data_IF_709097671098
#
_entry.id   IF_709097671098
#
_cell.length_a   1.000
_cell.length_b   1.000
_cell.length_c   1.000
_cell.angle_alpha   90.00
_cell.angle_beta   90.00
_cell.angle_gamma   90.00
#
_symmetry.space_group_name_H-M   'P 1'
#
loop_
_entity.id
_entity.type
_entity.pdbx_description
1 polymer ?
#
# COMPACT_ATOMS: atom_id res chain seq x y z
N UNK A 1 -51.50 6.36 -30.76
CA UNK A 1 -50.48 5.16 -29.88
C UNK A 1 -50.95 4.75 -28.65
N UNK A 2 -51.10 3.75 -28.81
CA UNK A 2 -51.73 2.66 -27.53
C UNK A 2 -51.23 3.21 -26.17
N UNK A 3 -52.16 3.16 -25.11
CA UNK A 3 -51.63 3.73 -23.55
C UNK A 3 -50.78 2.11 -23.27
N UNK A 4 -50.80 1.10 -23.64
CA UNK A 4 -49.35 0.28 -23.52
C UNK A 4 -47.56 0.51 -23.98
N UNK A 5 -47.84 0.76 -25.07
CA UNK A 5 -47.16 1.72 -25.56
C UNK A 5 -46.07 2.92 -24.63
N UNK A 6 -46.97 3.82 -24.30
CA UNK A 6 -46.45 5.02 -23.69
C UNK A 6 -46.11 4.67 -22.19
N UNK A 7 -46.95 3.52 -21.36
CA UNK A 7 -46.06 2.91 -20.09
C UNK A 7 -44.84 2.25 -20.50
N UNK A 8 -44.67 1.32 -22.03
CA UNK A 8 -43.58 0.64 -21.80
C UNK A 8 -42.11 1.81 -22.32
N UNK A 9 -42.37 3.08 -22.82
CA UNK A 9 -41.44 4.09 -22.90
C UNK A 9 -40.90 4.95 -21.63
N UNK A 10 -42.21 4.81 -20.74
CA UNK A 10 -41.74 5.65 -19.53
C UNK A 10 -40.91 4.71 -18.24
N UNK A 11 -41.57 3.09 -18.25
CA UNK A 11 -40.85 2.20 -17.67
C UNK A 11 -39.23 2.07 -17.97
N UNK A 12 -38.92 2.50 -19.50
CA UNK A 12 -37.90 1.89 -20.05
C UNK A 12 -36.63 3.33 -20.14
N UNK A 13 -37.45 4.51 -20.04
CA UNK A 13 -36.28 5.48 -19.31
C UNK A 13 -36.60 6.10 -18.03
N UNK A 14 -37.30 5.48 -16.82
CA UNK A 14 -36.90 5.86 -15.97
C UNK A 14 -36.18 4.85 -15.57
N UNK A 15 -35.78 3.22 -16.11
CA UNK A 15 -35.19 2.60 -15.71
C UNK A 15 -33.49 3.07 -16.28
N UNK A 16 -33.34 3.62 -17.53
CA UNK A 16 -32.01 4.31 -18.14
C UNK A 16 -31.71 5.75 -17.14
N UNK A 17 -32.87 6.29 -16.70
CA UNK A 17 -32.60 7.06 -16.07
C UNK A 17 -31.63 6.72 -14.53
N UNK A 18 -32.45 5.45 -13.94
CA UNK A 18 -31.89 4.98 -12.87
C UNK A 18 -30.36 4.77 -12.63
N UNK A 19 -30.13 4.04 -14.11
CA UNK A 19 -28.17 3.61 -14.19
C UNK A 19 -27.81 4.70 -14.38
N UNK A 20 -28.34 5.89 -15.12
CA UNK A 20 -27.14 6.94 -15.07
C UNK A 20 -27.12 8.07 -13.63
N UNK A 21 -27.58 7.33 -12.42
CA UNK A 21 -27.56 7.60 -11.33
C UNK A 21 -26.72 7.28 -10.05
N UNK A 22 -26.36 6.28 -10.95
CA UNK A 22 -25.17 5.43 -9.96
C UNK A 22 -24.15 5.69 -9.99
N UNK A 23 -23.09 6.14 -8.63
CA UNK A 23 -21.83 6.80 -9.12
C UNK A 23 -20.81 5.33 -9.14
N UNK A 24 -20.33 6.04 -10.46
CA UNK A 24 -19.21 5.11 -11.24
C UNK A 24 -18.57 5.01 -10.20
N UNK A 25 -17.94 4.08 -9.09
CA UNK A 25 -16.55 4.07 -8.76
C UNK A 25 -15.60 3.29 -9.64
N UNK A 26 -14.50 4.69 -10.05
CA UNK A 26 -13.39 3.63 -10.72
C UNK A 26 -12.24 3.65 -9.85
N UNK A 27 -12.79 2.19 -9.45
CA UNK A 27 -12.11 0.93 -8.76
C UNK A 27 -10.58 0.80 -10.15
N UNK A 28 -9.23 1.10 -9.60
CA UNK A 28 -8.28 1.06 -10.09
C UNK A 28 -7.78 -0.37 -10.10
N UNK A 29 -7.63 -0.97 -11.04
CA UNK A 29 -7.01 -2.49 -10.87
C UNK A 29 -6.12 -2.49 -10.28
N UNK A 30 -5.68 -3.52 -8.96
CA UNK A 30 -4.52 -3.65 -8.37
C UNK A 30 -4.33 -5.24 -9.28
N UNK A 31 -2.97 -5.52 -9.45
CA UNK A 31 -2.76 -6.72 -9.90
C UNK A 31 -1.42 -7.06 -9.24
N UNK A 32 -1.40 -8.37 -8.79
CA UNK A 32 -0.54 -9.06 -8.34
C UNK A 32 0.68 -10.01 -8.98
N UNK A 33 1.98 -10.03 -8.02
CA UNK A 33 3.43 -10.35 -8.68
C UNK A 33 3.74 -11.14 -7.68
N UNK A 34 4.58 -12.46 -8.45
CA UNK A 34 5.54 -12.77 -7.53
C UNK A 34 6.95 -12.84 -8.65
N UNK A 35 8.34 -12.35 -8.20
CA UNK A 35 9.30 -12.52 -9.01
C UNK A 35 10.66 -12.11 -8.63
N UNK A 36 11.89 -11.15 -8.53
CA UNK A 36 12.82 -10.84 -8.62
C UNK A 36 13.19 -9.37 -8.59
N UNK A 37 13.75 -8.69 -7.96
CA UNK A 37 13.88 -7.26 -8.05
C UNK A 37 15.11 -7.29 -9.40
N UNK A 38 14.64 -6.74 -10.16
CA UNK A 38 15.78 -6.42 -11.39
C UNK A 38 16.77 -5.59 -11.23
N UNK A 39 16.04 -4.17 -10.96
CA UNK A 39 16.49 -3.01 -10.96
C UNK A 39 16.15 -2.27 -9.94
N UNK A 40 16.59 -1.32 -9.48
CA UNK A 40 16.11 0.02 -7.93
C UNK A 40 16.58 1.37 -8.74
N UNK A 41 15.90 2.38 -8.94
CA UNK A 41 16.57 3.36 -9.37
C UNK A 41 15.92 4.57 -8.01
N UNK A 42 16.49 4.83 -6.82
CA UNK A 42 16.07 5.49 -5.83
C UNK A 42 15.71 7.15 -6.43
N UNK A 43 16.74 7.51 -7.28
CA UNK A 43 16.07 8.88 -7.49
C UNK A 43 14.90 9.23 -8.78
N UNK A 44 14.49 8.03 -9.11
CA UNK A 44 12.99 8.45 -9.49
C UNK A 44 12.13 7.42 -8.69
N UNK A 45 12.21 6.76 -8.01
CA UNK A 45 11.50 6.17 -6.91
C UNK A 45 11.07 5.03 -7.66
N UNK A 46 11.65 4.41 -8.29
CA UNK A 46 11.42 3.17 -9.22
C UNK A 46 11.71 2.26 -8.73
N UNK A 47 11.00 1.10 -9.03
CA UNK A 47 11.14 -0.33 -8.77
C UNK A 47 11.30 -1.16 -9.94
N UNK A 48 11.66 -1.95 -10.55
CA UNK A 48 11.74 -2.95 -11.52
C UNK A 48 11.40 -4.35 -11.33
N UNK A 49 11.21 -5.61 -11.14
CA UNK A 49 11.03 -6.77 -11.45
C UNK A 49 10.76 -7.09 -12.43
N UNK A 50 11.65 -8.84 -12.30
CA UNK A 50 11.24 -9.44 -13.15
C UNK A 50 10.53 -10.78 -12.59
N UNK A 51 9.22 -10.61 -13.57
CA UNK A 51 7.80 -11.50 -13.02
C UNK A 51 7.93 -12.97 -13.46
N UNK A 52 7.75 -13.85 -12.34
CA UNK A 52 7.83 -15.33 -12.71
C UNK A 52 6.34 -15.95 -12.21
N UNK A 53 5.23 -15.32 -11.73
CA UNK A 53 4.29 -15.52 -11.13
C UNK A 53 3.14 -14.54 -11.62
N UNK A 54 1.74 -14.70 -11.31
CA UNK A 54 1.08 -13.54 -10.86
C UNK A 54 -0.16 -14.25 -10.22
N UNK A 55 -0.83 -13.41 -9.06
CA UNK A 55 -2.02 -14.11 -8.87
C UNK A 55 -3.40 -13.92 -9.56
N UNK A 56 -3.81 -15.04 -10.17
CA UNK A 56 -5.23 -14.94 -10.58
C UNK A 56 -6.26 -16.33 -10.07
N UNK A 57 -7.49 -15.91 -10.23
CA UNK A 57 -8.73 -17.03 -9.84
C UNK A 57 -8.40 -17.56 -8.21
N UNK A 58 -7.46 -16.75 -7.23
CA UNK A 58 -7.38 -17.56 -6.12
C UNK A 58 -6.23 -17.97 -5.95
N UNK A 59 -5.01 -18.49 -6.99
CA UNK A 59 -3.66 -19.37 -7.26
C UNK A 59 -2.62 -18.43 -7.81
N UNK A 60 -1.47 -18.80 -7.52
CA UNK A 60 0.35 -18.22 -8.25
C UNK A 60 0.09 -18.85 -9.16
N UNK A 61 -0.09 -18.55 -10.27
CA UNK A 61 -0.22 -18.86 -12.00
C UNK A 61 1.04 -18.40 -12.36
N UNK A 62 2.23 -19.29 -12.68
CA UNK A 62 3.23 -19.00 -13.88
C UNK A 62 3.03 -18.09 -14.76
N UNK A 63 3.82 -17.09 -14.85
CA UNK A 63 3.28 -16.08 -16.02
C UNK A 63 4.37 -16.50 -17.47
N UNK A 64 3.51 -17.75 -18.17
CA UNK A 64 4.34 -18.18 -19.28
C UNK A 64 3.36 -18.47 -20.24
N UNK A 65 2.47 -17.00 -20.31
CA UNK A 65 1.36 -16.40 -21.53
C UNK A 65 1.57 -15.27 -21.87
N UNK A 66 2.31 -14.93 -22.63
CA UNK A 66 1.81 -13.57 -23.63
C UNK A 66 1.79 -12.12 -23.86
N UNK A 67 1.03 -11.33 -22.23
CA UNK A 67 0.68 -10.12 -22.33
C UNK A 67 1.98 -9.44 -21.26
N UNK A 68 3.06 -9.61 -20.93
CA UNK A 68 4.03 -8.58 -20.93
C UNK A 68 5.09 -8.71 -21.68
N UNK A 69 6.03 -8.01 -22.20
CA UNK A 69 6.84 -7.74 -22.60
C UNK A 69 8.10 -8.09 -22.14
N UNK A 70 8.67 -9.28 -22.33
CA UNK A 70 9.66 -9.87 -21.27
C UNK A 70 9.44 -10.36 -19.59
N UNK A 71 7.91 -10.28 -19.31
CA UNK A 71 8.23 -10.44 -18.09
C UNK A 71 8.70 -9.47 -17.17
N UNK A 72 8.91 -8.71 -17.54
CA UNK A 72 9.32 -6.88 -16.44
C UNK A 72 8.04 -6.21 -16.87
N UNK A 73 8.06 -5.77 -14.93
CA UNK A 73 6.87 -4.51 -14.63
C UNK A 73 7.62 -3.74 -14.18
N UNK A 74 7.60 -2.41 -13.85
CA UNK A 74 8.46 -1.44 -13.56
C UNK A 74 7.20 -0.51 -12.69
N UNK A 75 7.12 0.31 -11.54
CA UNK A 75 6.32 0.83 -10.97
C UNK A 75 6.95 2.60 -9.72
N UNK A 76 6.47 3.12 -9.56
CA UNK A 76 7.12 4.11 -8.97
C UNK A 76 6.56 3.34 -7.16
N UNK A 77 7.44 3.70 -6.42
CA UNK A 77 6.94 3.21 -4.96
C UNK A 77 7.38 5.02 -3.86
N UNK A 78 6.07 4.90 -3.45
CA UNK A 78 6.67 6.43 -1.75
C UNK A 78 7.31 6.05 -0.68
N UNK A 79 7.76 4.87 -0.51
CA UNK A 79 8.42 4.26 0.51
C UNK A 79 10.20 4.44 0.08
N UNK A 80 10.86 5.25 0.95
CA UNK A 80 12.61 5.28 0.31
C UNK A 80 13.38 3.83 1.18
N UNK A 81 12.60 3.81 2.48
CA UNK A 81 13.26 2.45 3.11
C UNK A 81 13.47 1.33 2.29
N UNK A 82 12.56 1.03 1.41
CA UNK A 82 12.73 -0.17 0.95
C UNK A 82 13.75 -0.06 -0.38
N UNK A 83 15.12 1.23 -0.68
CA UNK A 83 15.93 1.08 -1.35
C UNK A 83 17.16 1.04 -0.69
N UNK A 84 17.13 1.19 0.75
CA UNK A 84 18.42 0.49 1.86
C UNK A 84 18.24 -0.82 1.71
N UNK A 85 16.64 -1.48 1.82
CA UNK A 85 16.82 -2.95 2.16
C UNK A 85 16.53 -3.97 0.94
N UNK A 86 16.15 -3.50 0.01
CA UNK A 86 16.33 -4.77 -1.31
C UNK A 86 16.89 -4.35 -1.90
N UNK A 87 17.59 -5.46 -2.64
CA UNK A 87 18.79 -5.33 -3.89
C UNK A 87 18.21 -6.54 -4.68
N UNK A 88 18.83 -6.08 -5.73
CA UNK A 88 18.77 -6.52 -7.33
C UNK A 88 18.91 -8.22 -7.09
N UNK A 89 18.31 -8.87 -7.57
CA UNK A 89 17.98 -10.41 -7.28
C UNK A 89 17.28 -11.01 -6.29
N UNK A 90 16.88 -9.63 -5.34
CA UNK A 90 15.69 -10.25 -4.03
C UNK A 90 14.52 -10.95 -4.30
N UNK A 91 14.10 -11.92 -3.96
CA UNK A 91 12.87 -12.52 -4.54
C UNK A 91 11.52 -11.45 -3.80
N UNK A 92 10.83 -11.27 -4.41
CA UNK A 92 9.61 -10.18 -3.87
C UNK A 92 8.16 -10.90 -4.18
N UNK A 93 7.20 -10.35 -3.56
CA UNK A 93 5.65 -10.67 -3.64
C UNK A 93 5.44 -8.90 -3.97
N UNK A 94 4.91 -8.66 -4.76
CA UNK A 94 4.15 -6.84 -4.62
C UNK A 94 3.24 -7.04 -5.68
N UNK A 95 2.42 -5.87 -5.30
CA UNK A 95 1.15 -5.67 -5.84
C UNK A 95 1.30 -4.16 -6.16
N UNK A 96 0.93 -4.14 -7.44
CA UNK A 96 1.01 -2.21 -8.23
C UNK A 96 -0.68 -2.23 -8.85
N UNK A 97 -0.69 -0.74 -8.63
CA UNK A 97 -2.02 -0.36 -8.77
C UNK A 97 -2.08 0.61 -9.95
N UNK A 98 -3.02 0.10 -10.67
CA UNK A 98 -2.81 0.48 -12.40
C UNK A 98 -2.10 -0.13 -13.31
N UNK A 99 -1.90 -1.34 -13.21
CA UNK A 99 -0.85 -2.26 -13.72
C UNK A 99 0.44 -1.78 -14.15
N UNK A 100 0.89 -2.39 -15.05
CA UNK A 100 2.65 -1.62 -15.57
C UNK A 100 2.85 -0.22 -15.82
N UNK A 101 3.90 0.64 -14.84
CA UNK A 101 4.59 1.38 -14.88
C UNK A 101 3.28 3.08 -13.79
N UNK A 102 2.50 1.88 -12.81
CA UNK A 102 1.71 2.27 -11.73
C UNK A 102 2.42 2.68 -10.70
N UNK A 103 2.02 2.49 -9.75
CA UNK A 103 2.34 2.82 -8.42
C UNK A 103 2.31 0.91 -7.16
N UNK A 104 3.66 1.00 -6.78
CA UNK A 104 3.81 -0.23 -5.96
C UNK A 104 3.34 0.45 -4.49
N UNK A 105 2.17 -0.13 -4.33
CA UNK A 105 1.23 -0.26 -3.59
C UNK A 105 1.34 -1.26 -2.01
N UNK A 106 2.41 -2.36 -2.92
CA UNK A 106 2.50 -3.52 -1.54
C UNK A 106 3.94 -3.95 -1.99
N UNK A 107 5.17 -4.54 -1.89
CA UNK A 107 6.28 -4.92 -1.88
C UNK A 107 6.69 -5.84 -0.62
N UNK A 108 6.38 -7.70 -0.85
CA UNK A 108 6.92 -8.19 0.67
C UNK A 108 8.17 -8.74 0.10
N UNK A 109 9.22 -8.43 0.51
CA UNK A 109 10.50 -9.77 0.59
C UNK A 109 10.54 -10.94 1.11
N UNK A 110 10.60 -11.58 0.73
CA UNK A 110 10.74 -13.32 0.51
C UNK A 110 11.77 -13.88 1.03
N UNK A 111 11.87 -14.54 2.24
CA UNK A 111 12.97 -14.95 2.82
C UNK A 111 13.31 -16.89 2.34
N UNK A 112 14.29 -16.65 2.26
CA UNK A 112 14.74 -18.00 1.87
C UNK A 112 15.63 -19.10 2.93
N UNK A 113 14.03 -19.68 3.89
CA UNK A 113 14.51 -20.12 5.18
C UNK A 113 14.38 -21.27 4.94
N UNK A 114 14.84 -22.13 4.01
CA UNK A 114 14.87 -23.52 3.76
C UNK A 114 13.67 -24.50 4.02
N UNK A 115 12.47 -24.02 3.95
CA UNK A 115 11.20 -24.50 3.87
C UNK A 115 10.53 -24.75 2.40
N UNK A 116 9.92 -25.78 2.67
CA UNK A 116 8.33 -25.42 1.16
C UNK A 116 7.37 -24.49 1.41
N UNK A 117 7.62 -23.27 1.88
CA UNK A 117 6.98 -22.36 2.54
C UNK A 117 8.04 -21.12 1.65
N UNK A 118 7.44 -20.26 1.28
CA UNK A 118 8.09 -19.14 0.87
C UNK A 118 7.69 -18.17 1.79
N UNK A 119 7.98 -17.72 3.20
CA UNK A 119 7.73 -16.55 4.17
C UNK A 119 8.05 -14.99 3.47
N UNK A 120 6.82 -14.24 3.57
CA UNK A 120 7.59 -12.75 3.84
C UNK A 120 8.71 -12.51 5.26
N UNK A 121 9.62 -11.58 4.60
CA UNK A 121 10.78 -11.42 5.87
C UNK A 121 10.74 -9.69 6.04
N UNK A 122 10.53 -9.05 5.47
CA UNK A 122 9.99 -7.87 5.24
C UNK A 122 8.53 -7.30 4.12
N UNK A 123 8.26 -6.03 4.64
CA UNK A 123 6.82 -5.39 3.58
C UNK A 123 6.97 -4.00 4.00
N UNK A 124 6.83 -3.38 2.58
CA UNK A 124 6.73 -1.83 2.50
C UNK A 124 5.53 -1.33 1.60
N UNK A 125 4.59 -0.60 2.17
CA UNK A 125 3.39 -0.30 1.24
C UNK A 125 2.39 -0.95 2.52
N UNK A 126 1.59 -1.30 1.75
CA UNK A 126 0.19 -2.03 2.20
C UNK A 126 0.41 -3.65 2.38
N UNK A 127 0.58 -3.92 4.08
CA UNK A 127 0.98 -5.11 4.10
C UNK A 127 -0.07 -6.40 4.07
N UNK A 128 -1.56 -5.93 4.41
CA UNK A 128 -2.75 -6.56 4.37
C UNK A 128 -3.44 -7.21 2.40
N UNK A 129 -2.26 -6.50 1.58
CA UNK A 129 -2.69 -6.52 0.61
C UNK A 129 -1.72 -7.74 -0.31
N UNK A 130 -0.77 -8.13 0.70
CA UNK A 130 0.41 -9.48 0.37
C UNK A 130 -0.39 -10.59 1.02
N UNK A 131 -0.53 -11.42 -0.21
CA UNK A 131 -1.08 -13.25 -0.23
C UNK A 131 0.14 -14.11 0.66
N UNK A 132 1.37 -13.85 0.58
CA UNK A 132 2.20 -14.62 1.66
C UNK A 132 2.48 -14.29 2.93
N UNK A 133 2.12 -15.12 3.53
CA UNK A 133 1.84 -15.11 5.11
C UNK A 133 3.74 -14.61 5.57
N UNK A 134 4.10 -14.35 6.25
CA UNK A 134 5.55 -13.84 7.66
C UNK A 134 5.95 -15.65 8.03
N UNK A 135 6.67 -15.84 8.53
CA UNK A 135 7.39 -16.67 8.82
C UNK A 135 6.36 -16.98 9.84
N UNK A 136 6.22 -18.16 10.42
CA UNK A 136 5.25 -19.29 11.55
C UNK A 136 4.08 -18.49 11.08
N UNK A 137 3.61 -18.23 10.14
CA UNK A 137 1.78 -17.76 9.82
C UNK A 137 1.37 -17.03 10.29
N UNK A 138 2.66 -15.46 10.50
CA UNK A 138 2.08 -14.36 11.08
C UNK A 138 1.25 -13.70 9.66
N UNK A 139 0.20 -12.87 9.88
CA UNK A 139 -0.28 -11.87 8.99
C UNK A 139 -0.78 -10.58 10.13
N UNK A 140 -0.97 -9.52 9.11
CA UNK A 140 -1.10 -8.07 9.63
C UNK A 140 -2.47 -7.41 8.85
N UNK A 141 -3.27 -7.17 9.49
CA UNK A 141 -4.53 -6.32 9.10
C UNK A 141 -4.27 -5.01 9.58
N UNK A 142 -4.93 -3.98 8.35
CA UNK A 142 -4.68 -2.65 8.86
C UNK A 142 -6.12 -1.98 8.23
N UNK A 143 -6.12 -1.29 9.26
CA UNK A 143 -7.43 -0.53 9.07
C UNK A 143 -7.35 1.45 9.30
N UNK A 144 -7.49 1.77 8.67
CA UNK A 144 -7.07 3.36 8.59
C UNK A 144 -8.53 4.42 9.09
N UNK A 145 -7.85 5.16 10.03
CA UNK A 145 -8.99 6.34 10.58
C UNK A 145 -8.88 7.54 9.78
N UNK A 146 -9.53 8.44 9.12
CA UNK A 146 -9.20 9.79 8.42
C UNK A 146 -9.50 10.74 9.32
N UNK A 147 -8.33 11.55 8.91
CA UNK A 147 -8.64 12.63 9.68
C UNK A 147 -9.81 13.74 9.44
N UNK A 148 -11.08 13.64 9.21
CA UNK A 148 -12.28 13.88 8.84
C UNK A 148 -12.17 15.92 9.54
N UNK A 149 -11.11 16.35 10.11
CA UNK A 149 -11.44 17.57 9.99
C UNK A 149 -10.51 18.69 9.45
N UNK A 150 -9.87 17.92 8.40
CA UNK A 150 -9.10 18.64 6.58
C UNK A 150 -9.24 17.98 5.91
N UNK A 151 -10.27 17.14 6.04
CA UNK A 151 -11.05 16.07 4.80
C UNK A 151 -11.58 16.98 3.59
N UNK A 152 -10.57 17.32 2.58
CA UNK A 152 -11.01 17.42 1.20
C UNK A 152 -11.27 16.67 0.19
N UNK A 153 -12.88 15.94 0.00
CA UNK A 153 -13.15 14.68 -1.05
C UNK A 153 -13.21 13.88 -0.62
N UNK A 154 -12.79 12.31 -1.34
CA UNK A 154 -13.35 11.38 -1.16
C UNK A 154 -11.79 10.38 -0.35
N UNK A 155 -10.70 10.86 -0.31
CA UNK A 155 -10.09 10.64 0.50
C UNK A 155 -9.25 11.61 1.25
N UNK A 156 -8.74 11.06 2.81
CA UNK A 156 -8.42 12.08 3.69
C UNK A 156 -6.98 11.91 4.01
N UNK A 157 -6.10 12.39 4.84
CA UNK A 157 -4.63 12.07 5.58
C UNK A 157 -5.38 11.24 6.43
N UNK A 158 -4.56 9.88 6.57
CA UNK A 158 -4.91 9.07 7.49
C UNK A 158 -4.61 9.83 8.83
N UNK A 159 -5.41 9.58 10.38
CA UNK A 159 -5.10 10.15 11.61
C UNK A 159 -4.06 9.28 12.48
N UNK A 160 -4.97 8.05 12.30
CA UNK A 160 -4.12 6.79 12.44
C UNK A 160 -4.75 5.58 12.11
N UNK A 161 -3.77 4.30 12.33
CA UNK A 161 -4.23 3.05 11.51
C UNK A 161 -4.41 2.11 12.72
N UNK A 162 -5.41 1.11 12.78
CA UNK A 162 -5.48 -0.05 13.52
C UNK A 162 -4.82 -1.13 12.85
N UNK A 163 -3.56 -1.44 13.70
CA UNK A 163 -2.78 -2.71 13.19
C UNK A 163 -2.90 -3.85 14.18
N UNK A 164 -3.80 -5.01 13.58
CA UNK A 164 -3.99 -6.51 13.60
C UNK A 164 -3.01 -7.04 13.64
N UNK A 165 -1.95 -7.52 14.63
CA UNK A 165 -0.96 -8.86 14.06
C UNK A 165 -1.94 -10.19 14.77
N UNK A 166 -1.83 -10.86 13.88
CA UNK A 166 -2.16 -12.41 13.96
C UNK A 166 -1.24 -13.18 13.82
N UNK A 167 -1.18 -14.46 14.22
CA UNK A 167 -0.28 -15.78 14.02
C UNK A 167 -1.31 -16.89 14.22
N UNK A 168 -1.31 -17.67 13.04
CA UNK A 168 -2.43 -19.18 13.39
C UNK A 168 -3.60 -18.90 13.11
N UNK A 169 -4.62 -17.56 12.73
CA UNK A 169 -5.49 -17.20 12.82
C UNK A 169 -6.06 -16.34 14.46
N UNK A 170 -5.17 -16.61 15.52
CA UNK A 170 -5.08 -16.33 16.87
C UNK A 170 -4.79 -14.64 16.84
N UNK A 171 -5.20 -13.89 17.79
CA UNK A 171 -4.38 -12.19 17.51
C UNK A 171 -3.55 -12.28 18.61
N UNK A 172 -2.21 -11.86 18.04
CA UNK A 172 -1.36 -11.76 18.98
C UNK A 172 -1.54 -10.70 19.44
N UNK A 173 -1.59 -9.67 19.20
CA UNK A 173 -1.59 -7.98 19.56
C UNK A 173 -1.91 -7.19 18.71
N UNK A 174 -2.41 -6.13 18.90
CA UNK A 174 -3.74 -5.15 18.54
C UNK A 174 -3.17 -3.81 19.20
N UNK A 175 -2.77 -2.93 18.26
CA UNK A 175 -2.36 -1.53 18.26
C UNK A 175 -3.18 -0.15 17.20
N UNK A 176 -3.18 0.67 17.82
CA UNK A 176 -3.66 1.64 17.36
C UNK A 176 -2.73 2.63 17.46
N UNK A 177 -1.48 2.82 15.78
CA UNK A 177 -0.42 3.45 15.63
C UNK A 177 -0.52 5.00 14.85
N UNK A 178 -0.35 5.98 15.51
CA UNK A 178 0.13 7.40 14.34
C UNK A 178 0.81 7.07 13.30
N UNK A 179 1.19 8.43 12.35
CA UNK A 179 2.36 8.38 11.36
C UNK A 179 3.51 8.82 12.27
N UNK A 180 4.90 8.01 11.58
CA UNK A 180 5.75 8.45 12.18
C UNK A 180 6.11 6.73 13.45
N UNK A 181 4.55 6.33 14.16
CA UNK A 181 4.96 5.42 14.99
C UNK A 181 5.79 4.02 14.72
N UNK A 182 6.52 3.49 15.24
CA UNK A 182 6.94 2.34 15.25
C UNK A 182 6.79 1.67 16.32
N UNK A 183 5.95 0.01 16.38
CA UNK A 183 5.67 -0.72 17.34
C UNK A 183 6.47 -2.30 17.02
N UNK A 184 6.65 -3.45 18.18
CA UNK A 184 7.01 -4.27 17.89
C UNK A 184 6.03 -5.39 18.80
N UNK A 185 5.56 -6.25 17.53
CA UNK A 185 4.09 -7.00 18.06
C UNK A 185 4.73 -8.19 18.83
N UNK A 186 4.29 -8.84 20.02
CA UNK A 186 4.55 -9.97 20.05
C UNK A 186 5.76 -10.07 21.09
N UNK A 187 6.25 -8.97 21.42
CA UNK A 187 7.62 -8.56 22.48
C UNK A 187 7.21 -9.64 23.90
N UNK A 188 6.29 -9.28 24.34
CA UNK A 188 5.91 -10.27 25.50
C UNK A 188 5.57 -11.37 25.66
N UNK A 189 5.47 -11.84 24.31
CA UNK A 189 5.42 -13.84 23.98
C UNK A 189 6.53 -14.03 24.61
N UNK A 190 5.85 -15.92 24.16
CA UNK A 190 7.34 -16.82 24.17
C UNK A 190 7.44 -16.82 22.80
N UNK A 191 7.00 -15.95 21.59
CA UNK A 191 7.68 -16.57 20.49
C UNK A 191 8.90 -15.98 20.06
N UNK A 192 9.99 -16.59 19.29
CA UNK A 192 11.02 -16.66 19.28
C UNK A 192 11.38 -15.74 17.94
N UNK A 193 10.21 -15.14 17.29
CA UNK A 193 9.78 -14.17 15.92
C UNK A 193 8.91 -13.04 16.37
N UNK A 194 9.38 -12.03 15.90
CA UNK A 194 8.42 -10.75 16.51
C UNK A 194 8.25 -9.91 15.06
N UNK A 195 6.98 -9.05 15.08
CA UNK A 195 7.01 -8.07 14.15
C UNK A 195 6.74 -6.94 14.37
N UNK A 196 7.64 -6.10 13.64
CA UNK A 196 8.27 -4.96 13.60
C UNK A 196 7.21 -4.27 12.72
N UNK A 197 6.33 -3.34 13.23
CA UNK A 197 5.87 -2.24 12.37
C UNK A 197 6.23 -1.03 12.23
N UNK A 198 6.24 -0.30 11.62
CA UNK A 198 6.50 1.17 10.77
C UNK A 198 4.94 1.93 10.39
N UNK A 199 4.44 2.74 11.04
CA UNK A 199 3.22 3.24 10.38
C UNK A 199 4.31 4.83 9.50
N UNK A 200 3.91 4.75 8.30
CA UNK A 200 5.32 5.93 7.85
C UNK A 200 3.92 7.20 7.60
N UNK A 201 2.98 6.78 6.90
CA UNK A 201 2.17 7.62 6.43
C UNK A 201 0.88 7.25 5.42
N UNK A 202 -0.66 7.74 5.55
CA UNK A 202 -1.40 7.73 4.62
C UNK A 202 -2.44 7.57 4.72
N UNK A 203 -3.15 7.21 3.38
CA UNK A 203 -4.62 7.87 3.48
C UNK A 203 -5.54 7.05 3.65
N UNK A 204 -6.75 7.24 4.22
CA UNK A 204 -7.95 6.92 4.70
C UNK A 204 -9.02 7.15 3.64
N UNK A 205 -10.32 6.45 3.54
CA UNK A 205 -11.52 6.57 3.05
C UNK A 205 -11.79 7.32 3.58
N UNK A 206 -12.97 9.16 3.22
CA UNK A 206 -13.78 9.77 3.99
C UNK A 206 -15.41 9.21 4.13
N UNK A 207 -15.50 8.15 3.92
CA UNK A 207 -16.90 7.53 4.11
C UNK A 207 -17.28 7.45 5.56
N UNK A 208 -16.37 7.37 6.22
CA UNK A 208 -16.39 7.16 7.88
C UNK A 208 -16.41 9.10 8.17
N UNK A 209 -16.77 10.07 7.43
CA UNK A 209 -16.80 11.32 7.84
C UNK A 209 -18.06 12.00 7.91
N UNK A 210 -18.59 12.82 8.70
CA UNK A 210 -19.95 13.29 8.63
C UNK A 210 -20.09 14.40 7.09
N UNK A 211 -19.03 14.91 7.16
CA UNK A 211 -19.21 15.50 5.88
C UNK A 211 -19.02 14.76 4.42
N UNK A 212 -18.98 13.39 4.23
CA UNK A 212 -19.13 12.60 3.16
C UNK A 212 -20.16 12.84 2.05
N UNK A 213 -20.35 13.19 1.18
CA UNK A 213 -21.45 13.56 0.28
C UNK A 213 -21.48 12.40 -0.17
N UNK A 214 -21.04 11.26 -0.50
CA UNK A 214 -21.29 10.12 -1.38
C UNK A 214 -20.73 10.18 -2.01
N UNK A 215 -19.61 10.82 -2.69
CA UNK A 215 -18.91 10.83 -4.04
C UNK A 215 -17.91 9.83 -3.66
N UNK A 216 -17.71 8.89 -4.65
CA UNK A 216 -16.47 7.67 -4.70
C UNK A 216 -15.47 8.18 -5.31
N UNK A 217 -14.20 8.17 -4.87
CA UNK A 217 -13.30 8.58 -5.46
C UNK A 217 -11.87 7.75 -5.58
N UNK A 218 -10.46 7.98 -5.64
CA UNK A 218 -9.20 7.32 -5.73
C UNK A 218 -9.59 6.44 -4.62
N UNK A 219 -8.82 5.12 -4.47
CA UNK A 219 -8.48 4.32 -3.56
C UNK A 219 -7.42 4.65 -2.44
N UNK A 220 -7.54 4.62 -1.29
CA UNK A 220 -6.70 5.30 -0.17
C UNK A 220 -5.78 4.47 -0.03
N UNK A 221 -4.00 4.82 -1.03
CA UNK A 221 -2.79 4.32 -0.23
C UNK A 221 -2.25 4.77 0.97
N UNK A 222 -1.39 3.84 1.87
CA UNK A 222 -0.97 3.70 3.14
C UNK A 222 0.39 2.80 2.74
N UNK A 223 1.24 3.26 3.54
CA UNK A 223 2.30 3.29 3.58
C UNK A 223 2.77 2.69 4.83
N UNK A 224 3.55 1.57 5.35
CA UNK A 224 3.97 0.79 6.07
C UNK A 224 5.48 -0.10 6.27
N UNK A 225 6.22 -0.06 6.97
CA UNK A 225 7.43 -0.90 6.79
C UNK A 225 7.50 -1.81 7.72
N UNK A 226 7.66 -3.06 7.76
CA UNK A 226 7.32 -4.35 8.84
C UNK A 226 8.41 -5.22 8.24
N UNK A 227 9.05 -5.26 9.27
CA UNK A 227 10.13 -6.36 9.50
C UNK A 227 9.51 -7.74 10.14
N UNK A 228 10.03 -9.24 9.81
CA UNK A 228 9.98 -10.34 10.64
C UNK A 228 11.49 -10.45 10.84
N UNK A 229 11.27 -10.18 12.24
CA UNK A 229 12.73 -10.70 12.91
C UNK A 229 12.81 -11.79 14.27
N UNK A 230 14.00 -12.30 14.50
CA UNK A 230 14.06 -13.28 15.54
C UNK A 230 14.11 -12.09 16.63
N UNK A 231 13.53 -12.39 17.95
CA UNK A 231 13.64 -11.46 18.90
C UNK A 231 14.79 -11.36 19.37
N UNK A 232 15.77 -12.76 19.31
CA UNK A 232 17.16 -12.22 19.48
C UNK A 232 18.35 -10.98 19.11
N UNK A 233 17.61 -11.01 17.96
CA UNK A 233 18.12 -10.17 16.78
C UNK A 233 18.04 -8.33 17.31
N UNK A 234 16.86 -8.03 17.92
CA UNK A 234 16.56 -6.96 18.50
C UNK A 234 16.95 -6.40 19.49
N UNK A 235 17.68 -7.44 20.18
CA UNK A 235 18.70 -7.23 21.90
C UNK A 235 19.57 -6.61 21.42
N UNK A 236 20.16 -6.60 20.47
CA UNK A 236 21.63 -6.70 19.98
C UNK A 236 21.86 -5.20 19.92
N UNK A 237 20.42 -4.45 19.14
CA UNK A 237 20.82 -2.95 18.61
C UNK A 237 20.37 -2.12 19.71
N UNK A 238 19.77 -2.33 20.72
CA UNK A 238 19.50 -1.85 21.94
C UNK A 238 20.15 -1.67 23.13
N UNK A 239 21.79 -1.46 23.50
CA UNK A 239 22.30 -1.61 24.23
C UNK A 239 21.31 -1.16 25.92
N UNK A 240 20.98 -2.17 26.35
CA UNK A 240 21.06 -2.14 28.08
C UNK A 240 21.32 -0.92 28.32
N UNK A 241 21.02 0.21 29.00
CA UNK A 241 21.83 0.96 30.21
C UNK A 241 22.10 0.49 30.78
N UNK A 242 23.51 0.81 30.87
CA UNK A 242 24.41 0.09 32.38
C UNK A 242 24.42 0.87 32.85
N UNK A 243 23.55 0.73 34.28
CA UNK A 243 23.60 2.15 35.37
C UNK A 243 24.85 2.53 35.62
N UNK A 244 25.86 2.98 35.39
CA UNK A 244 26.70 3.29 35.69
C UNK A 244 26.82 4.32 36.92
N UNK A 245 27.42 3.52 38.19
CA UNK A 245 27.18 3.98 39.64
C UNK A 245 28.29 4.83 39.48
N UNK A 246 28.27 6.35 39.20
CA UNK A 246 29.34 7.73 39.25
C UNK A 246 29.30 7.88 40.71
N UNK A 247 30.47 7.37 41.11
CA UNK A 247 30.94 7.89 42.48
C UNK A 247 31.67 9.37 41.75
N UNK A 248 31.47 9.95 42.66
CA UNK A 248 31.31 11.61 42.82
C UNK A 248 32.74 11.77 42.99
N UNK A 249 33.52 12.61 42.16
CA UNK A 249 35.28 13.33 42.94
C UNK A 249 35.03 14.61 42.01
N UNK A 250 34.69 15.91 42.87
CA UNK A 250 34.72 17.16 42.93
C UNK A 250 36.30 17.34 42.51
N UNK A 251 36.83 18.35 41.19
CA UNK A 251 37.84 18.99 40.95
C UNK A 251 37.57 19.78 39.51
N UNK A 252 37.42 21.32 40.31
CA UNK A 252 37.82 22.23 39.88
C UNK A 252 38.94 23.05 39.28
N UNK A 253 38.75 23.18 37.79
CA UNK A 253 40.07 24.23 37.65
C UNK A 253 39.24 24.84 36.28
N UNK A 254 39.59 26.38 36.37
CA UNK A 254 39.23 27.53 35.67
C UNK A 254 40.30 27.46 34.09
N UNK A 255 39.47 28.46 33.67
CA UNK A 255 39.31 29.13 32.32
C UNK A 255 40.71 29.88 32.12
N UNK A 256 41.12 30.47 30.88
CA UNK A 256 40.27 31.25 30.20
C UNK A 256 40.39 31.39 28.13
N UNK A 257 39.01 31.60 27.24
CA UNK A 257 39.30 32.00 26.67
C UNK A 257 40.35 32.51 25.87
N UNK A 258 39.55 32.25 24.18
CA UNK A 258 39.63 32.92 23.47
C UNK A 258 39.11 32.96 22.11
N UNK A 259 38.14 34.19 21.76
CA UNK A 259 37.68 34.45 20.56
C UNK A 259 38.21 33.98 19.21
N UNK A 260 37.14 33.40 18.21
CA UNK A 260 37.59 34.26 16.80
C UNK A 260 36.24 33.56 15.97
N UNK A 261 35.61 34.81 15.60
CA UNK A 261 34.37 34.90 14.43
C UNK A 261 35.42 34.67 12.88
N UNK A 262 34.48 33.90 12.31
CA UNK A 262 34.56 33.76 10.91
C UNK A 262 33.36 33.78 10.63
N UNK A 263 32.49 34.52 10.08
CA UNK A 263 31.34 34.99 9.31
C UNK A 263 31.87 34.71 7.95
N UNK A 264 30.59 33.59 7.25
CA UNK A 264 31.01 33.08 5.45
C UNK A 264 29.37 33.01 5.15
N UNK A 265 28.76 34.16 4.74
CA UNK A 265 28.29 34.15 3.30
C UNK A 265 27.42 32.91 2.68
N UNK A 266 26.58 33.18 2.75
CA UNK A 266 25.18 32.59 1.62
C UNK A 266 25.36 32.94 0.67
N UNK A 267 25.38 32.56 -0.40
CA UNK A 267 25.32 32.39 -1.91
C UNK A 267 23.86 31.76 -2.85
N UNK A 268 23.00 32.85 -2.53
CA UNK A 268 21.74 31.69 -3.02
C UNK A 268 22.11 31.69 -4.54
N UNK A 269 21.34 30.65 -5.55
CA UNK A 269 21.46 30.24 -6.88
C UNK A 269 20.04 30.25 -7.06
N UNK A 270 19.23 31.27 -7.64
CA UNK A 270 17.78 30.73 -7.94
C UNK A 270 17.49 30.37 -9.15
N UNK A 271 17.19 29.06 -9.37
CA UNK A 271 16.85 28.44 -10.91
C UNK A 271 15.58 28.64 -11.17
N UNK A 272 14.99 28.88 -12.11
CA UNK A 272 13.76 29.40 -12.57
C UNK A 272 12.67 28.29 -13.25
N UNK A 273 11.61 28.96 -12.82
CA UNK A 273 10.40 27.94 -12.62
C UNK A 273 10.14 27.71 -13.97
N UNK A 274 9.96 26.35 -14.61
CA UNK A 274 9.17 26.06 -15.83
C UNK A 274 7.54 26.39 -15.51
N UNK A 275 7.02 26.74 -16.67
CA UNK A 275 5.35 27.27 -17.00
C UNK A 275 5.15 25.95 -17.38
N UNK A 276 3.71 25.50 -16.89
CA UNK A 276 2.81 24.15 -16.96
C UNK A 276 2.21 24.54 -17.86
N UNK A 277 2.07 23.43 -19.37
CA UNK A 277 1.80 23.49 -20.47
C UNK A 277 0.11 23.09 -20.06
N UNK A 278 -0.70 23.71 -20.11
CA UNK A 278 -2.15 23.07 -20.35
C UNK A 278 -2.35 22.80 -21.90
N UNK A 279 -2.81 21.70 -21.90
CA UNK A 279 -3.43 21.10 -23.52
C UNK A 279 -4.22 19.41 -23.24
N UNK A 280 -5.48 19.96 -22.36
CA UNK A 280 -6.60 19.61 -24.04
C UNK A 280 -6.62 18.27 -24.22
N UNK A 281 -7.62 16.91 -24.27
CA UNK A 281 -8.82 17.43 -24.66
C UNK A 281 -9.42 16.14 -24.51
N UNK A 282 -10.82 16.54 -23.79
CA UNK A 282 -11.86 15.75 -23.53
C UNK A 282 -12.56 14.99 -24.77
N UNK A 283 -12.15 13.63 -25.36
CA UNK A 283 -13.20 12.81 -26.00
C UNK A 283 -14.16 11.70 -24.82
N UNK A 284 -15.09 11.64 -24.66
CA UNK A 284 -15.32 10.62 -24.30
C UNK A 284 -16.23 10.24 -25.33
N UNK A 285 -15.62 9.03 -25.86
CA UNK A 285 -16.38 7.41 -26.44
C UNK A 285 -17.14 6.59 -25.75
N UNK A 286 -18.44 6.81 -24.95
CA UNK A 286 -18.94 5.84 -24.63
C UNK A 286 -19.90 4.94 -25.80
N UNK A 287 -19.19 3.70 -25.80
CA UNK A 287 -19.50 2.78 -26.35
C UNK A 287 -20.89 1.83 -25.96
N UNK A 288 -22.14 2.49 -25.98
CA UNK A 288 -23.52 2.00 -25.81
C UNK A 288 -23.23 0.15 -26.72
N UNK A 289 -23.09 -0.47 -26.69
CA UNK A 289 -23.39 -1.93 -27.09
C UNK A 289 -25.08 -2.21 -26.24
N UNK A 290 -26.04 -2.19 -27.19
CA UNK A 290 -27.61 -2.88 -26.61
C UNK A 290 -27.28 -4.45 -27.15
N UNK A 291 -27.47 -5.13 -25.88
CA UNK A 291 -27.99 -6.69 -25.97
C UNK A 291 -29.45 -6.64 -25.70
N UNK A 292 -29.99 -7.16 -27.62
CA UNK A 292 -31.03 -7.13 -27.99
C UNK A 292 -31.52 -8.73 -26.92
N UNK A 293 -32.41 -8.94 -26.90
CA UNK A 293 -33.22 -10.18 -26.32
C UNK A 293 -33.34 -11.82 -26.69
N UNK A 294 -33.58 -12.18 -26.01
CA UNK A 294 -34.18 -13.72 -26.39
C UNK A 294 -34.94 -14.06 -24.92
N UNK A 295 -36.40 -14.08 -25.42
CA UNK A 295 -37.29 -14.18 -25.04
C UNK A 295 -37.94 -16.22 -24.93
N UNK A 296 -37.89 -16.53 -23.74
CA UNK A 296 -39.08 -17.66 -23.75
C UNK A 296 -39.23 -18.90 -24.85
N UNK A 297 -39.01 -19.75 -24.63
CA UNK A 297 -40.03 -20.77 -24.40
C UNK A 297 -39.36 -22.59 -24.71
N UNK A 298 -40.02 -23.50 -23.82
CA UNK A 298 -40.39 -24.58 -23.55
C UNK A 298 -40.79 -25.51 -22.80
N UNK A 299 -42.32 -25.09 -23.02
CA UNK A 299 -43.26 -25.79 -21.79
C UNK A 299 -43.50 -27.15 -22.86
N UNK A 300 -43.33 -28.33 -22.53
CA UNK A 300 -43.67 -29.85 -22.49
C UNK A 300 -42.81 -30.72 -21.43
N UNK A 301 -43.70 -30.91 -20.82
CA UNK A 301 -44.67 -32.65 -20.69
C UNK A 301 -43.67 -34.12 -20.77
N UNK A 302 -43.54 -34.72 -19.95
CA UNK A 302 -43.64 -35.90 -19.83
C UNK A 302 -43.48 -36.69 -18.22
N UNK A 303 -45.13 -37.33 -17.94
CA UNK A 303 -44.94 -38.55 -17.50
C UNK A 303 -44.23 -38.90 -16.59
#
# INVERSE_FOLDING_TARGET
MSIQKRVFIFTAVMAVLFLIIMPASAVILEEQYKGQISRLEPSKNTITMQVTSVYEGGEWVTYAKSSLKNNIVSGTINNPDIFSDLKQGNPVEAVILGGPGGEWIAIGRIGNVGSTTTPLTAAYGIPDRLISPYYRGYTIKTELTPNCAECEGTTCTAQSAKVVVERDGAVVEEKTMYPGETHVFGWNSDYQYIIQVKFNSGEASSDSCPAFEGIVGPQPISDFTVYDTQRSSVLVTNPVPTVTDTAETTAETTAPAQTQTAEETVSQTSEPIPKATQTGTNVGVVFLMAVFGVSMAVFKRRY
#
